data_IF_959207498141
#
_entry.id   IF_959207498141
#
_cell.length_a   1.000
_cell.length_b   1.000
_cell.length_c   1.000
_cell.angle_alpha   90.00
_cell.angle_beta   90.00
_cell.angle_gamma   90.00
#
_symmetry.space_group_name_H-M   'P 1'
#
loop_
_entity.id
_entity.type
_entity.pdbx_description
1 polymer ?
#
# COMPACT_ATOMS: atom_id res chain seq x y z
N UNK A 1 -23.88 -8.04 15.53
CA UNK A 1 -23.76 -7.14 14.47
C UNK A 1 -22.16 -7.69 14.24
N UNK A 2 -22.47 -7.48 12.80
CA UNK A 2 -21.28 -7.99 12.33
C UNK A 2 -20.21 -6.95 12.18
N UNK A 3 -19.42 -6.98 11.95
CA UNK A 3 -17.51 -5.77 11.52
C UNK A 3 -18.11 -5.22 10.39
N UNK A 4 -18.29 -3.95 9.59
CA UNK A 4 -17.53 -4.20 7.98
C UNK A 4 -16.55 -4.82 7.82
N UNK A 5 -16.56 -5.18 6.52
CA UNK A 5 -15.79 -5.98 5.69
C UNK A 5 -15.03 -5.31 4.89
N UNK A 6 -13.85 -5.73 4.78
CA UNK A 6 -12.73 -4.72 3.07
C UNK A 6 -12.40 -6.23 2.59
N UNK A 7 -11.94 -5.85 0.85
CA UNK A 7 -11.54 -6.44 0.47
C UNK A 7 -9.89 -6.63 0.43
N UNK A 8 -9.40 -7.46 1.05
CA UNK A 8 -7.55 -7.81 0.48
C UNK A 8 -7.20 -7.50 -0.94
N UNK A 9 -6.26 -7.01 -1.11
CA UNK A 9 -5.73 -6.77 -2.25
C UNK A 9 -5.29 -8.04 -3.42
N UNK A 10 -5.55 -9.72 -2.00
CA UNK A 10 -5.74 -10.87 -2.80
C UNK A 10 -6.91 -10.85 -3.41
N UNK A 11 -7.88 -10.35 -3.00
CA UNK A 11 -9.58 -10.11 -3.37
C UNK A 11 -10.38 -11.44 -2.64
N UNK A 12 -9.90 -11.58 -1.42
CA UNK A 12 -9.68 -12.23 0.44
C UNK A 12 -11.20 -11.07 0.52
N UNK A 13 -12.37 -11.50 1.06
CA UNK A 13 -13.10 -10.57 2.10
C UNK A 13 -12.94 -10.74 3.57
N UNK A 14 -12.57 -10.09 4.41
CA UNK A 14 -12.42 -9.83 5.99
C UNK A 14 -13.34 -8.97 6.47
N UNK A 15 -13.47 -9.27 8.10
CA UNK A 15 -13.46 -8.11 8.81
C UNK A 15 -12.58 -7.45 8.63
N UNK A 16 -12.87 -5.90 8.76
CA UNK A 16 -12.06 -4.70 8.95
C UNK A 16 -10.80 -4.59 10.16
N UNK A 17 -11.69 -5.22 11.27
CA UNK A 17 -10.52 -5.51 12.15
C UNK A 17 -9.78 -7.09 12.49
N UNK A 18 -9.58 -7.47 11.15
CA UNK A 18 -8.96 -8.67 10.79
C UNK A 18 -7.12 -8.28 10.96
N UNK A 19 -6.67 -9.44 11.75
CA UNK A 19 -5.45 -9.30 11.57
C UNK A 19 -4.83 -9.19 10.05
N UNK A 20 -5.59 -9.94 9.35
CA UNK A 20 -4.92 -10.06 7.86
C UNK A 20 -5.16 -8.13 7.18
N UNK A 21 -6.21 -7.87 7.61
CA UNK A 21 -6.00 -6.14 7.01
C UNK A 21 -5.14 -5.39 7.44
N UNK A 22 -4.75 -5.45 8.77
CA UNK A 22 -3.92 -4.72 9.71
C UNK A 22 -2.57 -5.17 8.80
N UNK A 23 -2.64 -6.69 8.78
CA UNK A 23 -1.09 -6.82 8.14
C UNK A 23 -0.89 -5.85 6.76
N UNK A 24 -1.94 -5.97 6.01
CA UNK A 24 -1.48 -5.54 5.06
C UNK A 24 -1.80 -3.92 4.65
N UNK A 25 -2.25 -3.53 5.89
CA UNK A 25 -2.14 -1.81 5.89
C UNK A 25 -0.57 -1.75 6.19
N UNK A 26 -0.44 -2.64 7.15
CA UNK A 26 1.11 -1.90 7.47
C UNK A 26 2.42 -2.19 6.12
N UNK A 27 1.99 -3.46 6.08
CA UNK A 27 2.96 -3.53 5.04
C UNK A 27 3.30 -2.60 4.01
N UNK A 28 1.74 -2.33 3.54
CA UNK A 28 2.03 -1.44 3.09
C UNK A 28 2.64 0.20 3.09
N UNK A 29 2.29 0.92 4.09
CA UNK A 29 3.33 1.75 4.84
C UNK A 29 4.50 1.63 5.01
N UNK A 30 5.24 0.59 5.47
CA UNK A 30 5.95 -0.09 5.64
C UNK A 30 7.13 0.56 4.09
N UNK A 31 6.46 0.02 2.82
CA UNK A 31 7.05 -0.12 1.89
C UNK A 31 6.83 1.72 1.56
N UNK A 32 5.74 2.54 1.72
CA UNK A 32 5.93 3.46 1.30
C UNK A 32 6.96 4.59 2.12
N UNK A 33 6.99 3.92 3.57
CA UNK A 33 8.48 4.71 3.99
C UNK A 33 9.19 4.41 3.66
N UNK A 34 9.68 3.41 2.92
CA UNK A 34 11.42 2.98 2.44
C UNK A 34 10.91 3.57 0.50
N UNK A 35 9.91 4.06 -0.07
CA UNK A 35 10.20 4.42 -1.17
C UNK A 35 10.52 6.00 -1.10
N UNK A 36 10.32 6.63 0.01
CA UNK A 36 10.59 7.77 0.43
C UNK A 36 12.17 8.13 0.21
N UNK A 37 13.14 7.16 0.37
CA UNK A 37 14.53 7.47 0.07
C UNK A 37 15.13 6.83 -1.26
N UNK A 38 14.09 6.23 -1.78
CA UNK A 38 14.53 5.98 -3.59
C UNK A 38 14.14 6.86 -4.69
N UNK A 39 15.33 6.26 -5.66
CA UNK A 39 15.12 6.93 -6.29
C UNK A 39 13.50 6.49 -7.23
N UNK A 40 13.28 7.01 -8.23
CA UNK A 40 12.52 6.59 -9.32
C UNK A 40 12.65 5.51 -9.83
N UNK A 41 13.66 5.14 -10.17
CA UNK A 41 14.24 3.45 -10.84
C UNK A 41 14.12 2.77 -9.21
N UNK A 42 14.22 2.71 -8.47
CA UNK A 42 14.18 2.10 -7.42
C UNK A 42 12.44 1.84 -6.70
N UNK A 43 12.15 2.95 -7.29
CA UNK A 43 10.65 2.74 -6.88
C UNK A 43 10.07 1.82 -8.09
N UNK A 44 10.18 2.12 -9.00
CA UNK A 44 9.64 1.62 -10.07
C UNK A 44 9.86 -0.13 -10.33
N UNK A 45 10.99 -0.57 -9.80
CA UNK A 45 11.64 -1.66 -9.63
C UNK A 45 10.88 -2.04 -8.33
N UNK A 46 10.45 -1.92 -7.18
CA UNK A 46 10.02 -1.89 -5.90
C UNK A 46 8.40 -2.30 -6.41
N UNK A 47 7.52 -1.46 -7.21
CA UNK A 47 6.25 -2.01 -7.85
C UNK A 47 6.20 -2.97 -8.45
N UNK A 48 7.46 -3.33 -9.45
CA UNK A 48 6.98 -4.62 -10.07
C UNK A 48 7.57 -5.69 -10.00
N UNK A 49 8.00 -5.61 -8.72
CA UNK A 49 8.19 -7.11 -7.62
C UNK A 49 6.72 -6.97 -6.74
N UNK A 50 6.16 -5.73 -6.33
CA UNK A 50 4.95 -6.10 -5.68
C UNK A 50 4.13 -6.93 -6.64
N UNK A 51 3.98 -6.44 -7.93
CA UNK A 51 2.70 -6.84 -8.52
C UNK A 51 3.18 -8.38 -9.57
N UNK A 52 4.64 -8.29 -9.09
CA UNK A 52 5.04 -10.20 -9.59
C UNK A 52 4.79 -10.75 -8.46
N UNK A 53 4.61 -10.57 -7.56
CA UNK A 53 4.16 -11.14 -6.21
C UNK A 53 3.34 -11.14 -5.15
N UNK A 54 2.40 -10.37 -5.37
CA UNK A 54 1.35 -10.16 -4.96
C UNK A 54 0.09 -9.79 -5.69
N UNK A 55 0.70 -9.43 -7.35
CA UNK A 55 -0.87 -8.80 -8.26
C UNK A 55 -1.09 -7.51 -8.17
N UNK A 56 -1.63 -7.53 -9.27
CA UNK A 56 -2.15 -5.84 -9.42
C UNK A 56 -2.26 -5.23 -8.77
N UNK A 57 -3.52 -5.40 -7.93
CA UNK A 57 -4.45 -4.91 -6.98
C UNK A 57 -3.57 -4.42 -6.20
N UNK A 58 -2.46 -5.21 -5.64
CA UNK A 58 -1.53 -4.92 -4.48
C UNK A 58 -0.74 -3.46 -4.87
N UNK A 59 -0.12 -3.52 -6.16
CA UNK A 59 0.90 -2.56 -6.59
C UNK A 59 -0.05 -1.28 -6.94
N UNK A 60 -1.35 -1.36 -7.37
CA UNK A 60 -2.33 0.11 -7.51
C UNK A 60 -2.43 0.89 -6.35
N UNK A 61 -2.77 -0.42 -5.09
CA UNK A 61 -2.87 0.37 -3.62
C UNK A 61 -1.16 1.03 -3.34
N UNK A 62 -0.79 0.31 -3.86
CA UNK A 62 0.93 0.93 -2.94
C UNK A 62 1.04 2.20 -3.99
N UNK A 63 0.98 2.17 -5.28
CA UNK A 63 1.00 3.59 -6.18
C UNK A 63 0.26 4.60 -5.31
N UNK A 64 -1.61 4.60 -4.95
CA UNK A 64 -2.08 4.90 -4.67
C UNK A 64 -1.53 5.62 -2.87
N UNK A 65 -1.24 4.87 -2.77
CA UNK A 65 -0.86 5.24 -0.70
C UNK A 65 0.67 5.62 -1.01
N UNK A 66 1.61 5.86 -1.83
CA UNK A 66 2.80 6.46 -2.11
C UNK A 66 2.61 8.15 -2.41
N UNK A 67 1.81 8.36 -3.85
CA UNK A 67 1.49 9.31 -4.18
C UNK A 67 0.37 10.48 -3.18
N UNK A 68 -0.70 9.51 -2.50
CA UNK A 68 -0.97 10.53 -1.34
C UNK A 68 -0.43 10.76 -0.12
N UNK A 69 0.53 10.15 0.10
CA UNK A 69 1.94 10.28 1.33
C UNK A 69 2.41 11.51 0.82
N UNK A 70 2.84 11.62 -0.62
CA UNK A 70 4.24 12.50 -1.15
C UNK A 70 3.53 13.38 -1.47
N UNK A 71 1.99 14.13 -1.65
CA UNK A 71 1.08 14.92 -1.79
C UNK A 71 0.74 15.54 -0.18
N UNK A 72 0.90 14.54 0.29
CA UNK A 72 0.45 15.55 2.39
C UNK A 72 2.37 15.43 2.59
N UNK A 73 3.14 15.07 2.30
CA UNK A 73 4.22 15.98 2.73
C UNK A 73 4.71 17.02 2.08
N UNK A 74 4.02 16.84 0.62
CA UNK A 74 4.54 18.36 -0.10
C UNK A 74 3.69 19.41 0.55
N UNK A 75 2.74 19.10 1.20
CA UNK A 75 1.52 19.96 1.43
C UNK A 75 2.19 20.57 2.42
N UNK A 76 2.83 20.15 3.51
CA UNK A 76 2.99 20.41 4.98
C UNK A 76 4.46 21.49 4.60
N UNK A 77 5.01 21.33 3.44
CA UNK A 77 6.36 21.85 3.69
C UNK A 77 5.60 23.45 2.79
N UNK A 78 5.19 23.95 2.24
CA UNK A 78 4.21 24.66 1.53
C UNK A 78 4.36 25.81 2.18
#
# INVERSE_FOLDING_TARGET
>A
MTAPTVTLANGEVVPNNSLQWRDECFARWERVVRMRAMSIHGRRALLDEVERNEGAEARRRLEVAFRDDWNARKGATA
#
